data_IF_305965591471
#
_entry.id   IF_305965591471
#
_cell.length_a   1.000
_cell.length_b   1.000
_cell.length_c   1.000
_cell.angle_alpha   90.00
_cell.angle_beta   90.00
_cell.angle_gamma   90.00
#
_symmetry.space_group_name_H-M   'P 1'
#
loop_
_entity.id
_entity.type
_entity.pdbx_description
1 polymer ?
#
# COMPACT_ATOMS: atom_id res chain seq x y z
N UNK A 1 -2.71 46.15 -23.79
CA UNK A 1 -3.55 45.17 -24.65
C UNK A 1 -3.11 43.78 -24.51
N UNK A 2 -3.52 42.44 -24.36
CA UNK A 2 -3.12 42.34 -25.02
C UNK A 2 -4.38 41.26 -26.20
N UNK A 3 -3.57 40.89 -27.28
CA UNK A 3 -4.43 40.68 -28.64
C UNK A 3 -5.67 39.68 -28.65
N UNK A 4 -6.26 39.76 -28.85
CA UNK A 4 -7.60 38.73 -29.17
C UNK A 4 -7.79 37.41 -29.59
N UNK A 5 -5.92 37.18 -30.03
CA UNK A 5 -5.85 36.00 -30.39
C UNK A 5 -5.14 35.00 -29.62
N UNK A 6 -4.55 35.73 -28.57
CA UNK A 6 -3.90 35.10 -27.75
C UNK A 6 -4.93 34.61 -26.39
N UNK A 7 -6.00 35.25 -26.22
CA UNK A 7 -6.97 34.31 -25.51
C UNK A 7 -7.95 33.62 -26.05
N UNK A 8 -8.09 33.56 -27.41
CA UNK A 8 -8.89 32.31 -28.25
C UNK A 8 -7.52 31.12 -28.19
N UNK A 9 -6.75 30.97 -28.02
CA UNK A 9 -5.73 29.64 -27.78
C UNK A 9 -5.56 29.53 -26.82
N UNK A 10 -5.73 30.17 -25.66
CA UNK A 10 -6.18 29.56 -24.01
C UNK A 10 -7.40 29.11 -24.25
N UNK A 11 -8.16 29.62 -24.36
CA UNK A 11 -9.50 28.79 -24.47
C UNK A 11 -9.83 27.79 -25.10
N UNK A 12 -9.02 27.37 -26.09
CA UNK A 12 -9.05 26.25 -26.75
C UNK A 12 -7.80 25.12 -25.85
N UNK A 13 -7.29 25.69 -25.61
CA UNK A 13 -6.17 24.74 -24.69
C UNK A 13 -7.09 23.62 -23.68
N UNK A 14 -7.67 25.10 -22.88
CA UNK A 14 -8.34 24.99 -21.24
C UNK A 14 -9.91 23.79 -21.75
N UNK A 15 -10.21 23.64 -23.00
CA UNK A 15 -11.49 23.01 -23.43
C UNK A 15 -10.43 21.38 -23.85
N UNK A 16 -9.77 21.66 -24.49
CA UNK A 16 -8.69 20.44 -24.23
C UNK A 16 -8.66 19.67 -23.23
N UNK A 17 -8.21 20.27 -22.02
CA UNK A 17 -7.55 19.63 -21.01
C UNK A 17 -8.87 19.09 -20.10
N UNK A 18 -10.29 19.83 -20.12
CA UNK A 18 -11.24 19.45 -19.47
C UNK A 18 -11.52 18.29 -20.02
N UNK A 19 -11.78 18.36 -21.17
CA UNK A 19 -12.30 16.80 -22.16
C UNK A 19 -11.55 15.58 -22.02
N UNK A 20 -10.37 15.66 -21.32
CA UNK A 20 -9.53 14.90 -20.98
C UNK A 20 -9.12 14.48 -19.39
N UNK A 21 -9.72 15.47 -18.68
CA UNK A 21 -10.42 14.93 -17.30
C UNK A 21 -11.56 14.54 -16.90
N UNK A 22 -12.08 14.42 -17.96
CA UNK A 22 -13.33 13.87 -17.93
C UNK A 22 -13.48 12.25 -18.83
N UNK A 23 -12.68 11.89 -19.43
CA UNK A 23 -12.39 10.83 -19.73
C UNK A 23 -11.61 10.09 -18.65
N UNK A 24 -10.75 10.60 -18.10
CA UNK A 24 -10.32 9.90 -16.81
C UNK A 24 -11.17 9.81 -15.80
N UNK A 25 -11.78 10.23 -15.66
CA UNK A 25 -12.54 10.59 -14.08
C UNK A 25 -13.82 9.20 -15.17
N UNK A 26 -14.09 8.86 -16.05
CA UNK A 26 -15.49 8.24 -16.74
C UNK A 26 -14.52 6.68 -16.38
N UNK A 27 -13.02 6.31 -16.67
CA UNK A 27 -12.04 5.21 -16.56
C UNK A 27 -12.05 4.91 -15.75
N UNK A 28 -12.24 5.50 -14.22
CA UNK A 28 -12.23 5.29 -13.18
C UNK A 28 -13.66 4.98 -12.02
N UNK A 29 -14.14 5.20 -12.80
CA UNK A 29 -16.00 5.03 -11.91
C UNK A 29 -16.52 3.83 -12.67
N UNK A 30 -16.59 3.03 -14.36
CA UNK A 30 -17.03 2.11 -14.55
C UNK A 30 -16.96 0.63 -14.12
N UNK A 31 -15.46 0.22 -13.37
CA UNK A 31 -15.28 -1.25 -12.65
C UNK A 31 -15.70 -0.95 -11.10
N UNK A 32 -15.88 0.48 -10.71
CA UNK A 32 -16.13 0.48 -9.13
C UNK A 32 -17.70 -0.10 -8.64
N UNK A 33 -18.59 -0.22 -9.92
CA UNK A 33 -19.60 -0.69 -9.85
C UNK A 33 -19.99 -1.96 -10.18
N UNK A 34 -19.13 -2.18 -10.95
CA UNK A 34 -18.94 -3.81 -11.10
C UNK A 34 -18.28 -4.73 -9.87
N UNK A 35 -17.64 -3.91 -9.18
CA UNK A 35 -17.33 -4.38 -8.45
C UNK A 35 -18.03 -4.70 -7.23
N UNK A 36 -19.14 -3.74 -7.01
CA UNK A 36 -20.16 -3.93 -5.80
C UNK A 36 -21.16 -4.90 -6.06
N UNK A 37 -21.85 -5.16 -7.27
CA UNK A 37 -22.66 -5.56 -7.67
C UNK A 37 -22.33 -7.24 -7.46
N UNK A 38 -21.25 -7.33 -8.33
CA UNK A 38 -20.45 -9.23 -7.93
C UNK A 38 -20.38 -9.40 -6.22
N UNK A 39 -20.30 -8.60 -5.70
CA UNK A 39 -19.96 -9.11 -4.12
C UNK A 39 -21.61 -8.88 -4.12
N UNK A 40 -22.33 -8.73 -3.96
CA UNK A 40 -24.15 -8.92 -3.51
C UNK A 40 -24.64 -9.99 -3.62
N UNK A 41 -24.40 -10.43 -5.24
CA UNK A 41 -24.68 -11.99 -6.01
C UNK A 41 -24.08 -13.26 -5.29
N UNK A 42 -22.86 -12.79 -4.63
CA UNK A 42 -22.35 -14.04 -4.17
C UNK A 42 -22.73 -14.19 -2.42
N UNK A 43 -23.45 -13.60 -1.63
CA UNK A 43 -24.10 -13.03 -0.19
C UNK A 43 -25.41 -13.93 -0.27
N UNK A 44 -26.37 -13.90 -1.30
CA UNK A 44 -27.63 -14.22 -1.62
C UNK A 44 -27.73 -16.31 -1.54
N UNK A 45 -26.63 -16.61 -2.02
CA UNK A 45 -26.86 -18.05 -1.74
C UNK A 45 -26.44 -18.71 -1.07
N UNK A 46 -26.16 -18.44 0.57
CA UNK A 46 -26.71 -19.56 1.88
C UNK A 46 -27.82 -19.22 2.56
N UNK A 47 -28.91 -19.73 2.39
CA UNK A 47 -30.05 -19.80 3.15
C UNK A 47 -30.84 -21.15 2.33
N UNK A 48 -30.61 -22.42 2.52
CA UNK A 48 -31.30 -23.51 3.07
C UNK A 48 -31.00 -24.49 3.73
N UNK A 49 -32.32 -24.47 5.06
CA UNK A 49 -32.33 -25.22 6.14
C UNK A 49 -32.38 -26.93 5.48
N UNK A 50 -31.98 -27.99 6.48
CA UNK A 50 -32.73 -28.35 6.56
C UNK A 50 -33.08 -29.29 8.57
N UNK A 51 -34.77 -29.26 8.39
CA UNK A 51 -35.27 -30.34 9.56
C UNK A 51 -34.12 -31.54 9.91
N UNK A 52 -34.12 -31.45 11.01
CA UNK A 52 -34.47 -32.76 12.37
C UNK A 52 -35.62 -33.73 12.05
N UNK A 53 -36.03 -34.50 13.00
CA UNK A 53 -34.58 -35.77 13.66
C UNK A 53 -35.13 -36.99 12.75
N UNK A 54 -33.98 -38.09 13.24
CA UNK A 54 -34.00 -39.37 14.15
C UNK A 54 -32.72 -39.93 14.53
N UNK A 55 -32.75 -40.73 15.72
CA UNK A 55 -31.75 -41.76 15.98
C UNK A 55 -31.34 -42.74 15.46
N UNK A 56 -30.60 -43.32 15.54
CA UNK A 56 -29.84 -44.73 15.75
C UNK A 56 -28.18 -44.45 15.98
N UNK A 57 -27.62 -45.77 17.39
CA UNK A 57 -26.47 -45.98 16.90
C UNK A 57 -25.96 -47.52 17.68
N UNK A 58 -25.65 -48.11 17.65
CA UNK A 58 -23.96 -47.61 17.23
C UNK A 58 -23.43 -49.39 16.45
N UNK A 59 -22.12 -48.96 16.12
CA UNK A 59 -20.98 -49.76 16.08
C UNK A 59 -19.90 -49.09 15.26
N UNK A 60 -18.33 -49.17 16.44
CA UNK A 60 -17.06 -49.00 15.74
C UNK A 60 -16.91 -49.20 14.47
N UNK A 61 -15.62 -48.22 13.90
CA UNK A 61 -14.18 -48.57 13.32
C UNK A 61 -13.76 -47.19 13.75
N UNK A 62 -12.26 -47.25 14.78
CA UNK A 62 -11.98 -46.14 14.90
C UNK A 62 -10.63 -45.56 13.97
N UNK A 63 -11.06 -44.76 13.14
CA UNK A 63 -10.13 -43.84 11.97
C UNK A 63 -9.28 -42.54 13.10
N UNK A 64 -8.00 -42.63 12.95
CA UNK A 64 -7.27 -41.24 14.02
C UNK A 64 -7.56 -39.77 12.97
N UNK A 65 -8.54 -38.99 14.12
CA UNK A 65 -8.26 -37.44 13.01
C UNK A 65 -7.42 -37.15 12.21
N UNK A 66 -7.82 -37.08 11.25
CA UNK A 66 -6.91 -35.63 10.43
C UNK A 66 -6.64 -34.50 11.45
N UNK A 67 -5.38 -33.70 11.32
CA UNK A 67 -5.59 -32.41 11.67
C UNK A 67 -5.91 -31.69 11.00
N UNK A 68 -7.20 -31.02 10.95
CA UNK A 68 -7.67 -30.14 10.38
C UNK A 68 -6.86 -28.98 10.43
N UNK A 69 -6.01 -28.75 9.31
CA UNK A 69 -5.80 -27.77 8.75
C UNK A 69 -6.51 -26.61 9.26
N UNK A 70 -6.96 -26.19 9.83
CA UNK A 70 -7.98 -24.61 9.58
C UNK A 70 -6.66 -23.49 9.42
N UNK A 71 -5.81 -23.37 8.33
CA UNK A 71 -5.64 -22.59 7.93
C UNK A 71 -6.69 -20.97 7.33
N UNK A 72 -7.31 -20.54 8.22
CA UNK A 72 -7.97 -19.27 7.59
C UNK A 72 -6.61 -18.08 8.09
N UNK A 73 -5.34 -18.31 7.54
CA UNK A 73 -4.54 -17.47 7.30
C UNK A 73 -5.21 -16.00 6.52
N UNK A 74 -5.45 -15.18 7.72
CA UNK A 74 -6.20 -14.04 7.07
C UNK A 74 -5.16 -13.39 6.79
N UNK A 75 -5.04 -12.54 5.43
CA UNK A 75 -3.65 -11.05 5.67
C UNK A 75 -4.47 -10.42 7.31
N UNK A 76 -3.24 -9.64 7.67
CA UNK A 76 -3.76 -8.72 8.61
C UNK A 76 -3.80 -6.92 8.13
N UNK A 77 -3.26 -6.98 7.18
CA UNK A 77 -3.18 -6.09 6.45
C UNK A 77 -1.92 -6.16 5.53
N UNK A 78 -2.62 -5.54 4.01
CA UNK A 78 -2.02 -5.38 2.44
C UNK A 78 -2.13 -3.95 2.17
N UNK A 79 -0.71 -3.76 1.09
CA UNK A 79 -0.91 -2.72 0.84
C UNK A 79 -0.15 -2.65 -0.39
N UNK A 80 0.06 -2.30 -1.91
CA UNK A 80 0.91 -1.94 -2.85
C UNK A 80 1.06 -0.85 -4.11
N UNK A 81 2.04 -1.05 -4.30
CA UNK A 81 2.53 -0.35 -5.44
C UNK A 81 2.93 -0.69 -6.72
N UNK A 82 2.65 0.28 -7.64
CA UNK A 82 3.41 -0.21 -9.17
C UNK A 82 4.90 1.25 -9.26
N UNK A 83 5.95 -0.05 -9.62
CA UNK A 83 7.13 0.92 -9.63
C UNK A 83 7.28 1.44 -11.17
N UNK A 84 7.36 2.69 -11.62
CA UNK A 84 7.63 3.43 -12.82
C UNK A 84 8.30 3.16 -13.43
N UNK A 85 9.80 2.72 -12.94
CA UNK A 85 10.34 2.20 -14.40
C UNK A 85 10.31 1.01 -14.71
N UNK A 86 10.68 -0.03 -13.48
CA UNK A 86 10.69 -1.74 -13.77
C UNK A 86 8.95 -1.91 -14.53
N UNK A 87 7.72 -1.32 -14.16
CA UNK A 87 7.10 -0.98 -14.51
C UNK A 87 6.43 -2.96 -13.78
N UNK A 88 6.46 -2.76 -12.46
CA UNK A 88 5.92 -4.41 -11.69
C UNK A 88 5.14 -3.76 -10.48
N UNK A 89 4.14 -4.50 -10.02
CA UNK A 89 3.33 -4.74 -9.23
C UNK A 89 3.82 -5.09 -7.76
N UNK A 90 3.87 -4.61 -6.81
CA UNK A 90 4.63 -5.04 -5.72
C UNK A 90 3.46 -5.05 -4.61
N UNK A 91 2.96 -6.74 -3.95
CA UNK A 91 2.18 -6.67 -2.96
C UNK A 91 2.58 -6.56 -1.89
N UNK A 92 2.57 -6.09 -1.17
CA UNK A 92 2.79 -6.18 0.89
C UNK A 92 1.79 -6.98 1.62
N UNK A 93 2.49 -7.33 2.18
CA UNK A 93 0.98 -8.19 3.51
C UNK A 93 1.71 -8.48 4.45
N UNK A 94 1.15 -8.14 5.83
CA UNK A 94 1.46 -8.92 7.00
C UNK A 94 0.84 -10.55 7.13
N UNK A 95 2.06 -11.37 7.23
CA UNK A 95 1.61 -12.96 7.50
C UNK A 95 0.90 -12.60 8.75
N UNK A 96 0.70 -14.12 9.27
CA UNK A 96 -0.29 -14.67 10.67
C UNK A 96 0.82 -14.53 11.92
N UNK A 97 2.22 -14.97 11.80
CA UNK A 97 3.34 -14.50 12.52
C UNK A 97 4.00 -13.04 12.13
N UNK A 98 2.94 -12.05 12.14
CA UNK A 98 3.59 -10.46 11.77
C UNK A 98 5.23 -9.93 11.50
N UNK A 99 5.21 -11.06 10.03
CA UNK A 99 6.30 -11.13 9.32
C UNK A 99 5.59 -9.92 8.18
N UNK A 100 6.36 -9.24 7.52
CA UNK A 100 6.20 -8.94 6.55
C UNK A 100 6.53 -9.76 5.39
N UNK A 101 5.58 -10.02 4.35
CA UNK A 101 5.65 -10.68 3.00
C UNK A 101 5.46 -9.83 1.93
N UNK A 102 6.10 -10.24 0.59
CA UNK A 102 5.41 -9.15 -0.85
C UNK A 102 5.48 -10.18 -1.56
N UNK A 103 4.51 -10.22 -2.64
CA UNK A 103 4.63 -10.54 -4.01
C UNK A 103 5.12 -9.48 -4.84
N UNK A 104 5.68 -10.00 -5.95
CA UNK A 104 5.97 -9.41 -7.28
C UNK A 104 5.11 -9.97 -8.44
N UNK A 105 4.88 -8.75 -8.85
CA UNK A 105 4.44 -9.68 -10.54
C UNK A 105 5.37 -9.61 -11.73
N UNK A 106 5.81 -10.41 -12.32
CA UNK A 106 6.69 -10.52 -13.56
C UNK A 106 6.76 -8.90 -14.35
N UNK A 107 5.14 -9.00 -14.63
CA UNK A 107 4.87 -7.99 -16.30
C UNK A 107 3.27 -7.17 -14.96
N UNK A 108 2.95 -6.37 -15.89
CA UNK A 108 1.67 -5.21 -14.82
C UNK A 108 0.68 -5.93 -16.08
N UNK A 109 1.21 -6.53 -17.29
CA UNK A 109 0.01 -6.81 -17.89
C UNK A 109 -1.14 -8.18 -17.34
N UNK A 110 -1.93 -8.23 -16.52
CA UNK A 110 -2.66 -9.21 -15.84
C UNK A 110 -3.12 -9.89 -17.32
N UNK A 111 -3.43 -9.60 -18.27
CA UNK A 111 -4.06 -10.74 -19.10
C UNK A 111 -2.69 -11.96 -20.11
N UNK A 112 -1.98 -11.38 -19.07
CA UNK A 112 -0.90 -12.99 -19.57
C UNK A 112 -0.79 -13.95 -18.64
N UNK A 113 -1.56 -13.62 -17.28
CA UNK A 113 -2.14 -14.78 -16.59
C UNK A 113 -0.66 -14.69 -15.57
N UNK A 114 0.13 -14.30 -15.66
CA UNK A 114 1.52 -14.72 -15.24
C UNK A 114 1.69 -15.24 -13.28
N UNK A 115 2.23 -16.37 -12.69
CA UNK A 115 1.68 -16.26 -11.31
C UNK A 115 2.88 -15.21 -10.87
N UNK A 116 2.34 -14.82 -9.65
CA UNK A 116 3.64 -13.48 -9.01
C UNK A 116 4.75 -14.33 -8.47
N UNK A 117 5.60 -13.98 -7.87
CA UNK A 117 6.92 -14.71 -7.33
C UNK A 117 6.40 -13.86 -5.97
N UNK A 118 6.60 -15.22 -4.94
CA UNK A 118 6.28 -15.01 -3.27
C UNK A 118 7.60 -14.73 -2.29
N UNK A 119 8.41 -14.04 -2.02
CA UNK A 119 8.86 -13.73 -0.70
C UNK A 119 8.80 -12.83 0.60
N UNK A 120 9.62 -13.29 1.73
CA UNK A 120 9.53 -12.99 2.89
C UNK A 120 10.25 -11.76 2.66
N UNK A 121 9.87 -10.45 3.51
CA UNK A 121 11.09 -9.83 3.55
C UNK A 121 12.15 -9.52 4.57
N UNK A 122 12.98 -9.38 4.21
CA UNK A 122 14.66 -9.48 4.82
C UNK A 122 15.55 -8.12 4.51
N UNK A 123 15.97 -8.09 5.83
CA UNK A 123 16.68 -6.73 5.67
C UNK A 123 18.25 -7.62 6.75
N UNK A 124 19.32 -8.02 5.88
CA UNK A 124 20.66 -8.03 6.34
C UNK A 124 20.24 -9.51 6.63
N UNK A 125 19.52 -10.26 6.25
CA UNK A 125 18.89 -11.68 5.92
C UNK A 125 18.23 -11.98 7.28
N UNK A 126 17.54 -11.04 7.89
CA UNK A 126 16.79 -11.07 8.80
C UNK A 126 15.13 -10.73 8.29
N UNK A 127 14.36 -11.73 8.93
CA UNK A 127 13.03 -10.99 8.76
C UNK A 127 12.58 -9.75 9.36
N UNK A 128 11.83 -9.32 9.19
CA UNK A 128 11.39 -7.30 9.70
C UNK A 128 9.89 -8.31 10.00
N UNK A 129 9.80 -7.67 11.36
CA UNK A 129 8.36 -8.16 11.76
C UNK A 129 7.50 -6.75 12.25
N UNK A 130 6.39 -6.61 12.17
CA UNK A 130 5.36 -5.37 12.76
C UNK A 130 4.78 -5.67 14.35
N UNK A 131 4.44 -4.51 14.84
CA UNK A 131 3.86 -4.28 15.70
C UNK A 131 2.61 -5.61 15.74
N UNK A 132 2.23 -6.29 17.00
CA UNK A 132 1.29 -7.26 17.17
C UNK A 132 -0.13 -6.69 17.38
N UNK A 133 0.25 -5.27 18.24
CA UNK A 133 -1.07 -4.45 18.29
C UNK A 133 -1.74 -3.69 17.54
N UNK A 134 -0.59 -3.37 16.20
CA UNK A 134 -1.38 -2.24 15.35
C UNK A 134 -0.17 -2.94 13.98
N UNK A 135 -0.75 -4.47 13.52
CA UNK A 135 0.07 -4.69 12.17
C UNK A 135 -0.50 -4.25 10.57
N UNK A 136 -0.28 -2.44 10.74
CA UNK A 136 -0.64 -1.86 9.42
C UNK A 136 0.67 -1.43 8.65
N UNK A 137 0.73 -1.29 7.42
CA UNK A 137 1.14 -1.30 6.58
C UNK A 137 1.29 -0.02 5.42
N UNK A 138 2.39 0.45 5.01
CA UNK A 138 1.73 1.80 3.49
C UNK A 138 3.19 1.71 2.90
N UNK A 139 2.54 1.67 1.29
CA UNK A 139 4.03 1.93 0.16
C UNK A 139 3.61 3.18 -0.17
N UNK A 140 4.69 3.57 -0.63
CA UNK A 140 5.01 4.39 -2.14
C UNK A 140 6.32 3.45 -3.01
N UNK A 141 5.74 3.97 -4.59
CA UNK A 141 7.23 3.80 -5.54
C UNK A 141 7.25 5.47 -6.34
N UNK A 142 8.70 5.71 -6.47
CA UNK A 142 8.60 6.60 -7.54
C UNK A 142 10.24 6.26 -8.25
N UNK A 143 10.50 7.11 -9.55
CA UNK A 143 11.56 7.06 -9.65
C UNK A 143 12.51 8.53 -9.22
N UNK A 144 13.43 8.22 -8.94
CA UNK A 144 14.59 9.20 -8.45
C UNK A 144 15.25 9.56 -9.85
N UNK A 145 16.30 10.74 -8.96
CA UNK A 145 16.93 11.61 -10.01
C UNK A 145 17.83 10.80 -10.78
N UNK A 146 18.65 9.57 -10.30
CA UNK A 146 19.28 8.50 -11.11
C UNK A 146 18.46 7.54 -12.25
N UNK A 147 17.29 8.08 -12.27
CA UNK A 147 16.39 7.28 -13.05
C UNK A 147 16.14 5.71 -12.96
N UNK A 148 16.19 5.74 -11.24
CA UNK A 148 15.96 4.28 -10.54
C UNK A 148 14.75 4.24 -9.67
N UNK A 149 13.73 3.19 -9.76
CA UNK A 149 12.98 2.46 -9.13
C UNK A 149 13.45 2.88 -7.06
N UNK A 150 12.26 3.28 -6.92
CA UNK A 150 12.84 3.53 -5.33
C UNK A 150 11.32 3.48 -4.83
N UNK A 151 11.20 2.07 -4.25
CA UNK A 151 10.10 1.91 -3.41
C UNK A 151 9.98 1.69 -1.44
N UNK A 152 9.47 2.59 -1.12
CA UNK A 152 9.51 2.35 0.50
C UNK A 152 8.11 2.36 0.92
N UNK A 153 8.47 1.34 2.27
CA UNK A 153 7.60 0.74 2.13
C UNK A 153 7.80 1.84 4.23
N UNK A 154 6.57 1.71 4.93
CA UNK A 154 6.20 2.45 6.22
C UNK A 154 5.41 0.93 7.19
N UNK A 155 6.49 1.20 8.44
CA UNK A 155 5.21 0.10 9.02
C UNK A 155 5.93 0.15 10.37
N UNK A 156 5.52 -0.16 11.84
CA UNK A 156 4.60 0.01 13.20
C UNK A 156 6.13 -0.70 13.16
N UNK A 157 7.29 -0.44 14.12
CA UNK A 157 8.01 -1.04 14.88
C UNK A 157 7.38 -2.47 15.82
N UNK A 158 8.32 -3.45 15.71
CA UNK A 158 7.91 -4.77 16.68
C UNK A 158 7.14 -4.74 17.92
N UNK A 159 8.13 -3.69 18.87
CA UNK A 159 8.20 -3.84 19.93
C UNK A 159 7.55 -1.98 20.92
N UNK A 160 7.89 -1.31 19.46
CA UNK A 160 7.07 0.03 20.09
C UNK A 160 5.93 0.52 18.74
N UNK A 161 5.23 1.86 19.15
CA UNK A 161 4.18 2.26 18.44
C UNK A 161 5.00 3.14 17.95
N UNK A 162 6.13 3.03 17.21
CA UNK A 162 6.47 3.70 16.72
C UNK A 162 6.97 3.41 14.96
N UNK A 163 6.95 5.02 14.33
CA UNK A 163 6.91 4.27 12.80
C UNK A 163 8.21 3.87 11.98
N UNK A 164 8.48 3.30 11.40
CA UNK A 164 9.80 2.76 10.70
C UNK A 164 9.28 2.50 9.14
N UNK A 165 10.82 2.28 8.40
CA UNK A 165 10.79 2.68 7.03
C UNK A 165 11.44 1.68 6.58
N UNK A 166 11.73 0.89 5.29
CA UNK A 166 12.22 0.10 4.97
C UNK A 166 12.42 0.39 3.07
N UNK A 167 13.52 0.50 3.02
CA UNK A 167 13.82 1.08 1.60
C UNK A 167 14.33 0.06 0.72
N UNK A 168 13.97 -0.25 -1.04
CA UNK A 168 14.63 -0.84 -2.02
C UNK A 168 15.33 0.38 -2.88
N UNK A 169 16.19 0.47 -3.38
CA UNK A 169 16.66 1.31 -4.76
C UNK A 169 17.05 0.26 -6.09
N UNK A 170 16.49 0.75 -7.15
CA UNK A 170 17.01 0.27 -8.64
C UNK A 170 15.92 -1.27 -8.79
N UNK A 171 16.86 -1.94 -9.57
CA UNK A 171 15.94 -2.91 -10.35
C UNK A 171 15.29 -4.18 -9.43
N UNK A 172 14.26 -4.85 -10.13
CA UNK A 172 13.60 -5.83 -9.24
C UNK A 172 14.70 -6.70 -8.70
N UNK A 173 14.59 -6.89 -7.71
CA UNK A 173 15.44 -8.23 -6.90
C UNK A 173 16.64 -6.72 -6.11
N UNK A 174 16.89 -5.68 -5.95
CA UNK A 174 17.68 -5.24 -5.68
C UNK A 174 17.53 -5.77 -3.90
N UNK A 175 18.36 -5.07 -3.00
CA UNK A 175 18.23 -5.50 -1.62
C UNK A 175 17.32 -4.05 -0.69
N UNK A 176 16.93 -4.69 0.67
CA UNK A 176 16.52 -4.17 1.20
C UNK A 176 17.11 -3.63 2.18
N UNK A 177 17.08 -2.11 3.03
CA UNK A 177 17.91 -1.68 3.86
C UNK A 177 16.71 -0.97 5.09
N UNK A 178 17.30 -1.07 6.05
CA UNK A 178 16.39 0.47 6.88
C UNK A 178 16.57 1.86 6.27
N UNK A 179 15.71 2.61 6.37
CA UNK A 179 15.43 4.07 6.18
C UNK A 179 16.20 4.40 7.52
N UNK A 180 17.11 5.24 7.54
CA UNK A 180 18.08 5.37 9.29
C UNK A 180 17.60 6.69 9.63
N UNK A 181 17.18 7.36 9.28
CA UNK A 181 17.00 8.85 9.38
C UNK A 181 15.39 8.92 10.26
N UNK A 182 14.72 7.96 9.89
CA UNK A 182 12.99 7.97 10.23
C UNK A 182 13.17 7.06 11.46
N UNK A 183 14.21 5.96 11.73
CA UNK A 183 14.08 5.50 12.51
C UNK A 183 15.06 5.82 13.40
N UNK A 184 15.83 7.12 13.23
CA UNK A 184 16.49 8.12 14.26
C UNK A 184 15.31 9.21 14.68
N UNK A 185 14.25 9.28 15.00
CA UNK A 185 13.48 10.65 14.56
C UNK A 185 11.97 10.61 15.91
N UNK A 186 12.43 8.66 15.77
CA UNK A 186 10.78 7.67 16.99
C UNK A 186 9.58 8.85 16.66
N UNK A 187 9.21 8.69 15.66
CA UNK A 187 7.40 8.96 15.00
C UNK A 187 6.34 8.37 16.33
N UNK A 188 6.33 8.64 16.65
CA UNK A 188 4.96 7.54 18.04
C UNK A 188 3.34 7.84 16.95
N UNK A 189 2.67 7.09 17.28
CA UNK A 189 1.99 6.19 16.81
C UNK A 189 0.71 6.03 17.92
N UNK A 190 -0.70 6.69 17.49
CA UNK A 190 -1.86 5.71 18.24
C UNK A 190 -2.19 4.15 18.12
N UNK A 191 -2.27 3.17 19.07
CA UNK A 191 -2.55 1.93 19.05
C UNK A 191 -3.63 1.68 18.01
N UNK A 192 -4.53 2.54 17.43
CA UNK A 192 -5.95 2.20 16.80
C UNK A 192 -5.67 3.33 15.37
N UNK A 193 -4.42 3.66 15.14
CA UNK A 193 -4.57 5.10 13.75
C UNK A 193 -4.36 3.67 12.60
N UNK A 194 -4.73 5.00 11.16
CA UNK A 194 -4.41 4.04 10.00
C UNK A 194 -2.98 4.82 9.27
N UNK A 195 -2.78 4.15 8.77
CA UNK A 195 -0.98 4.61 8.21
C UNK A 195 -1.41 4.43 6.66
N UNK A 196 -0.89 5.73 5.78
CA UNK A 196 -0.97 5.83 4.52
C UNK A 196 0.60 6.77 3.86
N UNK A 197 0.58 6.66 3.13
CA UNK A 197 1.57 7.33 2.37
C UNK A 197 1.92 7.95 0.81
N UNK A 198 2.04 8.90 0.48
CA UNK A 198 1.99 9.45 -1.07
C UNK A 198 2.99 10.26 -1.24
N UNK A 199 3.43 9.78 -2.66
CA UNK A 199 4.99 11.04 -3.17
C UNK A 199 3.87 11.79 -4.30
N UNK A 200 3.67 13.24 -3.94
CA UNK A 200 3.50 14.46 -4.45
C UNK A 200 4.40 15.36 -5.05
N UNK A 201 4.32 15.83 -6.43
CA UNK A 201 4.49 16.76 -6.98
C UNK A 201 4.64 18.19 -7.03
N UNK A 202 4.77 18.93 -6.16
CA UNK A 202 4.34 20.09 -5.94
C UNK A 202 5.26 21.31 -6.31
N UNK A 203 4.75 22.55 -6.92
CA UNK A 203 5.56 23.84 -6.84
C UNK A 203 7.59 23.38 -7.05
N UNK A 204 8.08 22.70 -7.72
CA UNK A 204 9.29 22.62 -7.99
C UNK A 204 10.02 21.83 -7.04
N UNK A 205 9.11 21.00 -6.01
CA UNK A 205 9.67 19.90 -4.99
C UNK A 205 8.96 18.42 -4.98
N UNK A 206 9.52 17.59 -4.99
CA UNK A 206 8.93 16.58 -4.45
C UNK A 206 8.88 15.79 -2.88
N UNK A 207 7.98 15.36 -3.06
CA UNK A 207 7.65 15.53 -1.26
C UNK A 207 7.54 13.79 -1.14
N UNK A 208 8.03 13.34 -0.09
CA UNK A 208 7.41 11.88 0.37
C UNK A 208 6.58 12.26 1.51
N UNK A 209 5.40 12.31 1.47
CA UNK A 209 4.54 12.10 2.93
C UNK A 209 3.73 10.59 3.87
N UNK A 210 3.92 11.01 4.49
CA UNK A 210 3.18 9.71 5.47
C UNK A 210 2.13 10.05 6.65
N UNK A 211 1.36 10.06 6.28
CA UNK A 211 -0.16 10.17 7.41
C UNK A 211 -0.74 8.90 8.30
N UNK A 212 -0.65 9.36 9.27
CA UNK A 212 -1.31 8.80 10.36
C UNK A 212 -1.35 9.37 11.79
N UNK A 213 -2.20 8.22 12.82
CA UNK A 213 -2.58 9.64 13.91
C UNK A 213 -2.13 9.12 15.26
N UNK A 214 -1.56 10.76 15.64
CA UNK A 214 -0.93 10.20 16.85
C UNK A 214 -1.55 10.79 18.11
N UNK A 215 -2.53 11.07 17.91
CA UNK A 215 -4.08 11.13 19.06
C UNK A 215 -5.03 10.71 18.21
N UNK A 216 -6.18 10.11 19.19
CA UNK A 216 -7.52 10.46 18.35
C UNK A 216 -7.98 11.33 17.94
N UNK A 217 -8.37 11.19 16.83
CA UNK A 217 -9.14 12.41 16.00
C UNK A 217 -8.06 13.36 15.53
N UNK A 218 -6.82 13.56 15.44
CA UNK A 218 -5.64 14.40 15.34
C UNK A 218 -4.76 13.52 14.36
N UNK A 219 -5.09 14.23 12.75
CA UNK A 219 -3.98 13.66 11.61
C UNK A 219 -2.82 14.26 11.72
N UNK A 220 -1.46 13.46 11.49
CA UNK A 220 -0.52 13.70 11.51
C UNK A 220 0.23 13.46 10.01
N UNK A 221 0.95 13.79 9.56
CA UNK A 221 2.00 14.10 8.89
C UNK A 221 3.42 14.21 8.81
N UNK A 222 4.09 13.10 9.10
CA UNK A 222 5.57 12.78 8.42
C UNK A 222 5.91 13.19 7.06
N UNK A 223 7.17 13.99 7.23
CA UNK A 223 7.24 13.60 5.31
C UNK A 223 8.78 14.12 5.70
N UNK A 224 9.28 13.99 3.57
CA UNK A 224 10.94 14.15 3.36
C UNK A 224 10.50 14.91 1.95
N UNK A 225 10.98 16.11 1.83
CA UNK A 225 11.79 17.03 0.98
C UNK A 225 12.64 16.17 0.12
N UNK A 226 12.19 15.10 -1.47
CA UNK A 226 12.91 14.14 -2.13
C UNK A 226 13.72 15.32 -2.71
N UNK A 227 13.41 16.08 -3.69
CA UNK A 227 13.60 16.86 -4.71
C UNK A 227 13.20 18.44 -4.62
N UNK A 228 14.38 19.55 -5.30
CA UNK A 228 13.66 20.47 -5.50
C UNK A 228 14.56 21.41 -6.79
N UNK A 229 13.54 21.45 -7.55
CA UNK A 229 13.83 22.45 -8.48
C UNK A 229 14.77 21.01 -9.66
N UNK A 230 13.88 20.31 -9.23
CA UNK A 230 14.91 18.62 -10.66
C UNK A 230 15.86 18.33 -9.77
N UNK A 231 16.45 18.78 -8.26
CA UNK A 231 17.66 18.67 -7.72
C UNK A 231 17.10 17.49 -6.85
N UNK A 232 17.66 16.32 -7.18
CA UNK A 232 17.14 15.43 -5.73
C UNK A 232 18.30 15.10 -4.66
N UNK A 233 17.69 15.12 -3.36
CA UNK A 233 18.68 15.36 -2.28
C UNK A 233 19.07 13.79 -2.12
N UNK A 234 20.80 13.82 -1.64
CA UNK A 234 21.36 12.89 -1.45
C UNK A 234 20.44 11.85 0.15
N UNK A 235 19.96 13.05 0.91
CA UNK A 235 19.80 12.55 2.36
C UNK A 235 18.32 12.92 2.90
N UNK A 236 17.69 11.46 3.00
CA UNK A 236 16.53 12.04 3.79
C UNK A 236 16.76 12.99 4.98
N UNK A 237 15.70 14.05 4.75
CA UNK A 237 15.34 14.72 6.02
C UNK A 237 13.71 14.92 6.99
N UNK A 238 13.72 13.91 7.60
CA UNK A 238 12.19 13.83 7.95
C UNK A 238 11.73 15.11 8.75
N UNK A 239 10.77 15.63 8.79
CA UNK A 239 10.33 16.57 9.54
C UNK A 239 8.83 16.03 9.68
N UNK A 240 7.64 16.47 10.21
CA UNK A 240 6.93 16.17 10.77
C UNK A 240 5.66 17.29 11.23
N UNK A 241 4.35 17.33 10.98
CA UNK A 241 3.37 18.23 11.56
C UNK A 241 2.45 17.38 12.19
N UNK A 242 2.30 18.01 13.70
CA UNK A 242 0.86 16.76 14.28
C UNK A 242 -0.50 18.17 14.20
N UNK A 243 -1.68 17.10 14.58
CA UNK A 243 -3.02 17.98 13.95
C UNK A 243 -3.15 19.06 12.65
N UNK A 244 -2.97 18.03 11.55
CA UNK A 244 -3.06 18.81 10.35
C UNK A 244 -4.70 19.13 10.19
N UNK A 245 -5.55 18.30 10.54
CA UNK A 245 -7.04 18.86 10.48
C UNK A 245 -8.01 20.38 11.03
N UNK A 246 -6.74 20.52 11.58
CA UNK A 246 -7.61 22.02 12.96
C UNK A 246 -6.64 23.20 12.44
#
# INVERSE_FOLDING_TARGET
MRSAKDSQKLEKQRRESRWDGEKIIKGVTDPIHHLIETAHTHLSSFTHNPTSPTSVTPSSLRNPPFPSTKMSSTLQDVTTVATPVAQQDIVFHVTDDYRISYWTSKTQDETQDEQYNSENLKVEGNYVYVNKELPILAAVAYRDGSGQDVVRLFYIDQSKLELRELRRTGPPGSKWSHGQVLKSKSFDIAAKSGLTANVVETNNQVQLKVFYQKRTDELSVSYSVLAVDNTWRIRDDWSNRTNVTN
#
